data_IF_719644797546
#
_entry.id   IF_719644797546
#
_cell.length_a   1.000
_cell.length_b   1.000
_cell.length_c   1.000
_cell.angle_alpha   90.00
_cell.angle_beta   90.00
_cell.angle_gamma   90.00
#
_symmetry.space_group_name_H-M   'P 1'
#
loop_
_entity.id
_entity.type
_entity.pdbx_description
1 polymer ?
#
# COMPACT_ATOMS: atom_id res chain seq x y z
N UNK A 1 12.05 -10.81 6.95
CA UNK A 1 11.42 -10.13 5.42
C UNK A 1 12.82 -8.64 5.50
N UNK A 2 13.64 -8.67 4.66
CA UNK A 2 14.72 -7.25 4.80
C UNK A 2 13.80 -6.19 4.57
N UNK A 3 12.75 -5.76 3.97
CA UNK A 3 11.94 -4.59 3.43
C UNK A 3 11.42 -4.02 4.99
N UNK A 4 10.96 -5.45 5.42
CA UNK A 4 10.34 -5.10 6.85
C UNK A 4 10.62 -4.93 7.74
N UNK A 5 12.18 -5.32 7.80
CA UNK A 5 13.70 -4.45 8.74
C UNK A 5 13.35 -3.49 8.47
N UNK A 6 13.62 -2.87 7.61
CA UNK A 6 13.57 -1.04 7.02
C UNK A 6 12.93 -0.53 7.58
N UNK A 7 11.43 -1.22 7.43
CA UNK A 7 10.21 -0.33 7.44
C UNK A 7 10.14 -0.06 9.62
N UNK A 8 10.52 -1.48 9.91
CA UNK A 8 10.50 -1.62 11.12
C UNK A 8 11.87 -0.57 12.22
N UNK A 9 12.94 0.02 11.44
CA UNK A 9 13.74 0.41 11.60
C UNK A 9 13.64 2.12 11.68
N UNK A 10 12.63 2.17 10.51
CA UNK A 10 12.45 3.48 10.50
C UNK A 10 11.28 3.93 11.53
N UNK A 11 10.32 3.17 11.27
CA UNK A 11 9.00 3.34 12.05
C UNK A 11 8.68 2.76 13.49
N UNK A 12 9.46 2.41 14.42
CA UNK A 12 9.74 1.33 15.40
C UNK A 12 8.09 0.91 16.17
N UNK A 13 7.12 2.03 16.20
CA UNK A 13 5.86 1.91 17.06
C UNK A 13 4.98 0.80 15.98
N UNK A 14 5.24 1.07 15.04
CA UNK A 14 4.39 -0.08 13.96
C UNK A 14 4.75 -1.40 14.22
N UNK A 15 3.48 -1.74 14.26
CA UNK A 15 3.54 -3.74 14.44
C UNK A 15 3.37 -4.22 13.11
N UNK A 16 3.97 -5.28 12.45
CA UNK A 16 3.45 -6.01 11.21
C UNK A 16 1.98 -6.80 11.75
N UNK A 17 0.85 -6.50 11.38
CA UNK A 17 -0.55 -7.04 11.28
C UNK A 17 -0.16 -8.41 10.06
N UNK A 18 -0.18 -7.71 8.75
CA UNK A 18 -0.13 -8.70 7.78
C UNK A 18 1.01 -8.31 6.56
N UNK A 19 1.21 -9.16 6.34
CA UNK A 19 2.05 -9.37 4.72
C UNK A 19 1.66 -10.09 3.99
N UNK A 20 1.61 -9.62 2.55
CA UNK A 20 0.97 -11.03 1.24
C UNK A 20 1.34 -10.07 0.31
N UNK A 21 1.66 -11.34 -0.87
CA UNK A 21 1.72 -10.78 -2.03
C UNK A 21 0.18 -10.65 -2.71
N UNK A 22 0.35 -9.30 -3.69
CA UNK A 22 -0.78 -9.68 -4.42
C UNK A 22 -0.51 -9.17 -5.90
N UNK A 23 -1.30 -9.86 -6.89
CA UNK A 23 -0.76 -10.33 -8.27
C UNK A 23 -1.72 -10.18 -8.92
N UNK A 24 -2.15 -9.31 -9.97
CA UNK A 24 -2.99 -9.32 -11.01
C UNK A 24 -2.55 -9.46 -12.68
N UNK A 25 -3.10 -9.68 -13.64
CA UNK A 25 -2.85 -9.44 -15.00
C UNK A 25 -3.80 -8.49 -15.89
N UNK A 26 -3.86 -8.16 -16.59
CA UNK A 26 -5.20 -7.83 -17.76
C UNK A 26 -6.35 -8.29 -17.71
N UNK A 27 -7.56 -7.46 -17.90
CA UNK A 27 -8.65 -8.34 -17.81
C UNK A 27 -9.57 -8.03 -16.38
N UNK A 28 -8.58 -7.93 -15.22
CA UNK A 28 -8.86 -7.48 -14.01
C UNK A 28 -9.11 -6.32 -13.34
N UNK A 29 -9.88 -6.16 -13.19
CA UNK A 29 -10.76 -4.53 -12.29
C UNK A 29 -10.47 -4.49 -10.79
N UNK A 30 -9.25 -4.21 -10.37
CA UNK A 30 -9.16 -4.17 -8.61
C UNK A 30 -9.98 -3.00 -8.18
N UNK A 31 -10.77 -3.29 -7.55
CA UNK A 31 -11.56 -2.25 -6.99
C UNK A 31 -11.51 -1.23 -5.85
N UNK A 32 -11.77 -0.20 -5.92
CA UNK A 32 -11.16 0.76 -4.69
C UNK A 32 -11.39 0.45 -3.33
N UNK A 33 -10.36 0.50 -2.27
CA UNK A 33 -10.96 -0.50 -0.79
C UNK A 33 -10.29 0.65 0.10
N UNK A 34 -10.80 0.46 1.50
CA UNK A 34 -9.80 1.09 2.57
C UNK A 34 -9.05 -0.16 3.11
N UNK A 35 -8.14 -0.08 3.88
CA UNK A 35 -7.47 -1.40 4.73
C UNK A 35 -7.65 -0.90 6.17
N UNK A 36 -7.75 -1.62 6.82
CA UNK A 36 -7.41 -1.50 8.59
C UNK A 36 -6.17 -1.51 8.65
N UNK A 37 -6.23 -0.79 10.33
CA UNK A 37 -4.85 -0.46 10.68
C UNK A 37 -4.79 1.19 10.61
N UNK A 38 -2.78 1.12 11.20
CA UNK A 38 -2.45 2.48 10.96
C UNK A 38 -2.01 2.73 9.43
N UNK A 39 -1.07 2.54 8.52
CA UNK A 39 -0.23 2.34 7.67
C UNK A 39 -0.32 1.44 6.91
N UNK A 40 -0.22 1.38 5.65
CA UNK A 40 -0.45 0.48 4.81
C UNK A 40 0.93 0.42 4.21
N UNK A 41 1.90 -0.56 3.26
CA UNK A 41 3.09 -0.12 2.52
C UNK A 41 2.66 -1.26 1.47
N UNK A 42 3.22 -0.51 0.19
CA UNK A 42 3.27 -1.82 -0.97
C UNK A 42 5.01 -1.26 -1.29
N UNK A 43 5.28 -2.82 -1.93
CA UNK A 43 6.68 -2.25 -2.29
C UNK A 43 6.53 -3.45 -3.44
N UNK A 44 7.17 -2.76 -4.81
CA UNK A 44 6.67 -3.40 -5.88
C UNK A 44 8.43 -3.95 -6.30
N UNK A 45 8.32 -5.36 -6.54
CA UNK A 45 9.43 -6.25 -6.35
C UNK A 45 10.16 -6.09 -8.17
N UNK A 46 8.87 -5.76 -9.30
CA UNK A 46 9.37 -5.87 -10.62
C UNK A 46 9.94 -5.12 -11.31
N UNK A 47 11.29 -5.48 -11.44
CA UNK A 47 12.24 -4.13 -12.26
C UNK A 47 11.92 -4.16 -13.38
N UNK A 48 11.61 -5.18 -14.30
CA UNK A 48 10.95 -5.30 -15.50
C UNK A 48 9.53 -4.50 -15.69
N UNK A 49 9.43 -3.58 -15.01
CA UNK A 49 8.01 -3.22 -15.15
C UNK A 49 8.21 -1.81 -16.18
N UNK A 50 7.13 -1.87 -16.95
CA UNK A 50 6.85 -0.89 -18.13
C UNK A 50 6.02 0.05 -17.54
N UNK A 51 6.34 1.49 -18.19
CA UNK A 51 5.42 2.94 -17.81
C UNK A 51 3.73 2.53 -17.97
N UNK A 52 4.24 2.07 -19.66
CA UNK A 52 2.88 2.01 -20.79
C UNK A 52 1.56 0.52 -20.42
N UNK A 53 2.31 -0.29 -19.79
CA UNK A 53 2.08 -1.58 -19.25
C UNK A 53 0.48 -0.85 -17.36
N UNK A 54 0.77 0.24 -17.08
CA UNK A 54 -0.33 0.81 -16.27
C UNK A 54 -0.18 -0.17 -15.05
N UNK A 55 -0.93 -0.25 -14.36
CA UNK A 55 -1.07 -0.88 -13.17
C UNK A 55 -0.49 0.10 -11.84
N UNK A 56 -0.70 1.33 -12.29
CA UNK A 56 -0.75 2.75 -11.06
C UNK A 56 -1.31 2.45 -10.02
N UNK A 57 -1.01 2.68 -8.97
CA UNK A 57 -1.84 2.72 -7.78
C UNK A 57 -2.14 3.87 -7.41
N UNK A 58 -3.62 4.35 -7.04
CA UNK A 58 -4.11 5.70 -7.48
C UNK A 58 -4.81 5.50 -5.70
N UNK A 59 -4.52 7.04 -5.28
CA UNK A 59 -5.44 6.97 -3.66
C UNK A 59 -6.45 8.14 -3.80
N UNK A 60 -7.59 8.08 -3.35
CA UNK A 60 -8.13 8.98 -3.44
C UNK A 60 -8.28 10.05 -1.79
N UNK A 61 -9.33 10.91 -2.20
CA UNK A 61 -9.71 11.68 -0.54
C UNK A 61 -10.83 10.67 -0.16
N UNK A 62 -10.94 11.17 1.04
CA UNK A 62 -12.24 10.51 1.68
C UNK A 62 -13.09 10.25 1.33
N UNK A 63 -14.02 11.21 0.65
CA UNK A 63 -14.74 10.86 -0.01
C UNK A 63 -14.78 10.23 -1.56
N UNK A 64 -14.07 9.87 -1.91
CA UNK A 64 -13.46 9.52 -2.88
C UNK A 64 -14.69 10.05 -4.17
N UNK A 65 -14.08 11.00 -4.20
CA UNK A 65 -14.28 11.94 -5.37
C UNK A 65 -13.48 12.43 -6.37
N UNK A 66 -12.28 12.78 -5.97
CA UNK A 66 -10.79 13.10 -6.65
C UNK A 66 -9.65 11.98 -5.98
N UNK A 67 -8.88 11.73 -7.60
CA UNK A 67 -7.62 10.89 -6.96
C UNK A 67 -6.41 12.24 -6.75
N UNK A 68 -6.00 11.79 -5.41
CA UNK A 68 -5.24 12.93 -4.86
C UNK A 68 -3.97 12.47 -5.50
N UNK A 69 -3.46 11.30 -5.74
CA UNK A 69 -2.03 10.46 -5.69
C UNK A 69 -1.95 9.84 -7.05
N UNK A 70 -1.05 9.65 -7.87
CA UNK A 70 -0.93 8.80 -8.72
C UNK A 70 0.45 8.36 -8.65
N UNK A 71 0.28 7.18 -8.40
CA UNK A 71 2.12 6.24 -7.99
C UNK A 71 2.21 5.16 -9.00
N UNK A 72 3.40 5.25 -9.73
CA UNK A 72 3.82 4.34 -10.91
C UNK A 72 4.36 3.34 -10.45
N UNK A 73 4.37 2.22 -10.90
CA UNK A 73 4.85 1.09 -10.50
C UNK A 73 6.38 1.35 -11.05
N UNK A 74 6.94 1.01 -10.08
CA UNK A 74 8.76 1.05 -10.42
C UNK A 74 9.09 0.25 -9.77
N UNK A 75 9.75 -0.94 -9.89
CA UNK A 75 10.05 -1.71 -9.31
C UNK A 75 11.37 -1.14 -8.35
N UNK A 76 11.27 -2.26 -7.04
CA UNK A 76 12.00 -1.24 -5.93
C UNK A 76 11.55 -0.06 -5.54
N UNK A 77 10.06 -0.02 -5.65
CA UNK A 77 9.77 1.50 -4.87
C UNK A 77 9.05 0.97 -3.97
N UNK A 78 8.71 1.32 -2.68
CA UNK A 78 8.26 1.24 -1.28
C UNK A 78 7.03 2.34 -1.16
N UNK A 79 6.07 2.46 -0.43
CA UNK A 79 5.05 3.79 -0.70
C UNK A 79 4.55 3.44 0.51
N UNK A 80 4.10 4.42 0.90
CA UNK A 80 3.33 3.88 1.99
C UNK A 80 2.00 5.17 2.32
N UNK A 81 1.12 5.17 2.72
CA UNK A 81 -0.21 6.08 3.01
C UNK A 81 -1.00 5.23 4.61
N UNK A 82 -1.70 5.83 4.92
CA UNK A 82 -2.61 5.70 5.86
C UNK A 82 -3.58 4.73 5.47
N UNK A 83 -4.05 4.01 6.21
CA UNK A 83 -4.92 2.90 5.65
C UNK A 83 -5.87 3.05 5.17
N UNK A 84 -6.63 4.15 5.95
CA UNK A 84 -7.92 4.66 6.05
C UNK A 84 -8.58 5.47 4.46
N UNK A 85 -7.19 5.17 3.78
CA UNK A 85 -7.49 6.24 2.64
C UNK A 85 -8.23 5.31 1.19
N UNK A 86 -8.70 5.44 0.81
CA UNK A 86 -9.41 4.83 -0.25
C UNK A 86 -8.32 4.77 -1.51
N UNK A 87 -7.94 3.68 -1.80
CA UNK A 87 -6.97 3.40 -2.96
C UNK A 87 -7.30 1.90 -3.96
N UNK A 88 -6.64 2.11 -5.08
CA UNK A 88 -6.45 1.28 -6.06
C UNK A 88 -5.35 0.76 -6.73
N UNK A 89 -5.17 -0.49 -7.39
CA UNK A 89 -4.42 -0.52 -8.19
C UNK A 89 -5.13 -0.60 -9.53
N UNK A 90 -5.08 0.27 -10.41
CA UNK A 90 -5.24 0.27 -11.72
C UNK A 90 -5.15 -0.90 -12.55
N UNK A 91 -6.27 -0.83 -13.77
CA UNK A 91 -6.01 -2.26 -14.74
C UNK A 91 -4.44 -2.24 -15.10
N UNK A 92 -3.97 -3.38 -15.77
CA UNK A 92 -2.78 -3.47 -16.36
C UNK A 92 -3.31 -3.66 -18.03
N UNK A 93 -2.24 -2.83 -18.66
CA UNK A 93 -2.84 -2.81 -20.31
C UNK A 93 -2.65 -4.34 -20.88
N UNK A 94 -3.51 -4.77 -21.59
CA UNK A 94 -3.62 -6.12 -22.46
C UNK A 94 -2.44 -6.50 -23.08
N UNK A 95 -1.37 -5.13 -23.40
CA UNK A 95 -0.24 -5.46 -24.13
C UNK A 95 0.62 -6.02 -22.97
N UNK A 96 0.22 -6.08 -21.88
CA UNK A 96 1.37 -6.92 -20.52
C UNK A 96 1.02 -8.43 -20.51
N UNK A 97 1.89 -9.23 -20.59
CA UNK A 97 1.93 -10.31 -20.38
C UNK A 97 2.24 -10.68 -18.97
N UNK A 98 2.89 -9.82 -18.35
CA UNK A 98 3.57 -10.03 -16.82
C UNK A 98 2.36 -10.05 -15.80
N UNK A 99 2.21 -10.44 -14.91
CA UNK A 99 1.46 -10.31 -13.55
C UNK A 99 2.20 -9.10 -12.94
N UNK A 100 1.30 -8.11 -12.50
CA UNK A 100 1.67 -7.08 -11.85
C UNK A 100 1.61 -8.00 -10.13
N UNK A 101 2.70 -7.47 -9.54
CA UNK A 101 2.86 -7.94 -8.47
C UNK A 101 3.66 -7.03 -7.77
N UNK A 102 2.74 -7.00 -6.33
CA UNK A 102 3.30 -6.37 -5.21
C UNK A 102 3.31 -6.81 -3.75
N UNK A 103 4.50 -6.76 -2.66
CA UNK A 103 3.95 -7.10 -1.65
C UNK A 103 3.25 -6.07 -0.53
N UNK A 104 2.54 -6.14 -0.09
CA UNK A 104 2.00 -5.31 0.94
C UNK A 104 1.98 -5.59 2.03
N UNK A 105 2.49 -4.54 2.71
CA UNK A 105 2.49 -4.78 4.75
C UNK A 105 1.73 -3.89 5.16
N UNK A 106 0.82 -4.63 5.81
CA UNK A 106 -0.36 -3.98 6.85
C UNK A 106 0.34 -4.06 8.06
N UNK A 107 -0.03 -2.43 8.90
CA UNK A 107 0.70 -2.38 10.21
C UNK A 107 -0.79 -1.74 11.05
N UNK A 108 0.12 -1.68 12.12
CA UNK A 108 -0.66 -1.26 13.21
C UNK A 108 0.03 -0.33 14.38
N UNK A 109 -0.32 0.18 15.41
CA UNK A 109 0.36 0.96 16.05
C UNK A 109 0.43 -0.27 17.38
N UNK A 110 1.14 -0.21 18.42
CA UNK A 110 1.36 -1.05 19.59
C UNK A 110 0.62 -0.47 20.39
N UNK A 111 -0.02 -1.33 20.98
CA UNK A 111 -0.76 -0.94 22.28
C UNK A 111 -0.07 -0.75 23.39
N UNK A 112 -0.34 0.68 23.85
CA UNK A 112 0.52 1.15 25.45
C UNK A 112 -0.29 0.48 26.05
N UNK A 113 0.81 -0.53 26.59
CA UNK A 113 -0.07 -1.29 27.82
C UNK A 113 -0.70 -0.17 29.10
N UNK A 114 -0.03 0.82 29.48
CA UNK A 114 0.07 1.78 30.05
C UNK A 114 -1.61 1.93 30.21
N UNK A 115 -1.95 2.52 29.14
CA UNK A 115 -3.32 2.62 28.88
C UNK A 115 -4.15 1.98 28.30
N UNK A 116 -3.60 0.68 27.68
CA UNK A 116 -4.73 -0.45 27.74
C UNK A 116 -5.07 -0.65 26.34
N UNK A 117 -4.76 0.30 25.38
CA UNK A 117 -5.44 0.24 24.52
C UNK A 117 -4.24 0.90 23.26
N UNK A 118 -4.97 0.63 21.66
CA UNK A 118 -3.96 0.72 20.63
C UNK A 118 -4.18 2.36 20.77
N UNK A 119 -3.05 3.58 20.30
CA UNK A 119 -2.75 4.61 19.94
C UNK A 119 -2.80 4.70 18.07
N UNK A 120 -3.46 5.51 18.07
CA UNK A 120 -3.06 6.24 16.38
C UNK A 120 -2.65 7.07 16.37
N UNK A 121 -1.30 6.51 14.86
CA UNK A 121 0.01 7.14 14.87
C UNK A 121 -0.37 8.33 14.42
N UNK A 122 0.49 9.39 14.64
CA UNK A 122 0.82 10.67 14.63
C UNK A 122 1.33 11.97 13.25
N UNK A 123 1.41 10.38 11.93
CA UNK A 123 1.74 11.03 10.93
C UNK A 123 1.15 11.14 10.01
N UNK A 124 0.49 11.88 10.24
CA UNK A 124 -0.81 13.10 9.39
C UNK A 124 -2.19 11.98 9.18
N UNK A 125 -2.02 11.02 9.99
CA UNK A 125 -3.44 10.19 9.62
C UNK A 125 -4.73 10.99 10.49
N UNK A 126 -5.87 11.42 9.85
CA UNK A 126 -6.43 11.81 10.53
C UNK A 126 -7.60 11.70 10.04
N UNK A 127 -8.73 11.46 11.01
CA UNK A 127 -9.92 10.74 11.01
C UNK A 127 -11.00 11.77 11.24
#
# INVERSE_FOLDING_TARGET
WPIWQQIKLKWPELELERAYLNAHTHGIEPHIHRDDGALTFIYYPRLDWKNEWGGVTVLYDDAIKDITSHVNYKGNRLIKFPAYLPHQAQPVSRECYQLRTCVVFKTVVRIDENKGRPRRPSFGVKS
#
